data_IF_070993447015
#
_entry.id   IF_070993447015
#
_cell.length_a   1.000
_cell.length_b   1.000
_cell.length_c   1.000
_cell.angle_alpha   90.00
_cell.angle_beta   90.00
_cell.angle_gamma   90.00
#
_symmetry.space_group_name_H-M   'P 1'
#
loop_
_entity.id
_entity.type
_entity.pdbx_description
1 polymer ?
#
# COMPACT_ATOMS: atom_id res chain seq x y z
N UNK A 1 -15.78 -20.39 -13.52
CA UNK A 1 -15.53 -19.75 -11.93
C UNK A 1 -14.80 -18.01 -11.96
N UNK A 2 -15.54 -17.01 -11.62
CA UNK A 2 -14.98 -16.01 -11.85
C UNK A 2 -14.29 -15.27 -10.68
N UNK A 3 -12.85 -15.51 -10.97
CA UNK A 3 -11.67 -15.07 -10.48
C UNK A 3 -12.28 -13.58 -9.11
N UNK A 4 -12.44 -13.45 -8.24
CA UNK A 4 -12.54 -12.32 -7.83
C UNK A 4 -11.00 -11.51 -6.72
N UNK A 5 -10.22 -10.56 -7.28
CA UNK A 5 -9.20 -10.11 -6.43
C UNK A 5 -9.50 -9.49 -5.23
N UNK A 6 -9.16 -9.72 -4.19
CA UNK A 6 -9.47 -9.02 -2.76
C UNK A 6 -8.46 -8.73 -1.81
N UNK A 7 -8.34 -7.92 -1.01
CA UNK A 7 -7.48 -7.69 -0.31
C UNK A 7 -7.73 -7.74 1.12
N UNK A 8 -7.55 -7.82 2.29
CA UNK A 8 -7.90 -7.65 3.67
C UNK A 8 -6.48 -7.42 4.47
N UNK A 9 -7.41 -6.34 5.10
CA UNK A 9 -6.40 -5.66 6.25
C UNK A 9 -7.15 -5.63 7.92
N UNK A 10 -6.14 -6.02 8.92
CA UNK A 10 -6.62 -5.72 10.45
C UNK A 10 -6.47 -4.24 10.49
N UNK A 11 -7.62 -3.36 11.15
CA UNK A 11 -6.93 -2.03 11.17
C UNK A 11 -8.16 -1.74 12.20
N UNK A 12 -7.89 -0.85 13.09
CA UNK A 12 -8.85 -0.25 14.38
C UNK A 12 -9.18 -1.62 15.16
N UNK A 13 -8.57 -2.63 15.63
CA UNK A 13 -9.57 -3.86 16.35
C UNK A 13 -10.50 -4.30 15.42
N UNK A 14 -10.94 -4.01 13.89
CA UNK A 14 -11.85 -4.35 12.82
C UNK A 14 -10.75 -5.30 12.02
N UNK A 15 -11.23 -5.50 11.42
CA UNK A 15 -11.03 -6.56 9.46
C UNK A 15 -11.75 -5.94 8.86
N UNK A 16 -11.35 -5.41 7.78
CA UNK A 16 -11.57 -4.61 6.30
C UNK A 16 -11.25 -5.97 4.72
N UNK A 17 -12.58 -5.80 4.33
CA UNK A 17 -11.66 -6.43 2.86
C UNK A 17 -12.64 -5.63 2.03
N UNK A 18 -11.54 -5.65 1.18
CA UNK A 18 -11.79 -4.83 -0.34
C UNK A 18 -11.85 -5.85 -1.31
N UNK A 19 -12.93 -6.08 -2.38
CA UNK A 19 -13.25 -6.67 -3.07
C UNK A 19 -12.94 -5.63 -4.50
N UNK A 20 -11.74 -5.88 -5.17
CA UNK A 20 -11.61 -4.78 -6.48
C UNK A 20 -12.82 -4.59 -7.83
N UNK A 21 -13.36 -5.66 -7.87
CA UNK A 21 -13.86 -5.43 -9.39
C UNK A 21 -15.47 -4.74 -8.74
N UNK A 22 -15.77 -4.87 -7.34
CA UNK A 22 -17.16 -4.67 -6.60
C UNK A 22 -16.96 -3.11 -6.61
N UNK A 23 -15.60 -2.74 -6.35
CA UNK A 23 -15.39 -1.31 -5.59
C UNK A 23 -15.82 -0.81 -4.52
N UNK A 24 -15.75 -2.30 -3.51
CA UNK A 24 -16.46 -2.13 -2.47
C UNK A 24 -15.75 -2.56 -1.19
N UNK A 25 -15.96 -1.74 -0.06
CA UNK A 25 -15.25 -2.69 0.92
C UNK A 25 -16.32 -2.78 2.22
N UNK A 26 -15.67 -3.54 3.08
CA UNK A 26 -16.44 -4.89 4.05
C UNK A 26 -15.61 -4.62 5.23
N UNK A 27 -16.02 -3.86 6.18
CA UNK A 27 -15.67 -4.26 7.93
C UNK A 27 -16.64 -5.38 8.45
N UNK A 28 -15.68 -6.27 9.22
CA UNK A 28 -16.25 -6.97 10.06
C UNK A 28 -15.96 -6.39 11.48
N UNK A 29 -17.34 -5.76 12.12
CA UNK A 29 -17.37 -5.56 13.60
C UNK A 29 -17.99 -6.40 14.14
N UNK A 30 -17.74 -6.96 15.38
CA UNK A 30 -17.94 -7.92 16.64
C UNK A 30 -19.08 -8.90 15.92
N UNK A 31 -18.23 -9.36 14.75
CA UNK A 31 -19.10 -10.68 14.20
C UNK A 31 -19.95 -10.46 13.03
N UNK A 32 -19.89 -9.11 12.62
CA UNK A 32 -20.93 -8.82 11.65
C UNK A 32 -20.13 -7.78 10.47
N UNK A 33 -20.44 -8.15 9.15
CA UNK A 33 -20.01 -7.34 7.95
C UNK A 33 -21.08 -6.05 7.92
N UNK A 34 -20.21 -5.30 7.57
CA UNK A 34 -21.07 -4.32 7.51
C UNK A 34 -20.49 -3.36 6.17
N UNK A 35 -20.76 -2.51 5.81
CA UNK A 35 -19.74 -1.25 4.08
C UNK A 35 -18.86 -0.55 5.15
N UNK A 36 -17.61 -0.70 4.71
CA UNK A 36 -16.62 0.14 5.41
C UNK A 36 -16.69 1.36 5.00
N UNK A 37 -15.61 1.95 5.13
CA UNK A 37 -15.40 3.67 5.41
C UNK A 37 -15.25 3.89 3.93
N UNK A 38 -15.87 5.04 3.07
CA UNK A 38 -15.64 5.51 1.62
C UNK A 38 -14.74 6.06 1.45
N UNK A 39 -14.56 6.84 2.42
CA UNK A 39 -12.91 7.40 2.74
C UNK A 39 -11.62 6.44 2.12
N UNK A 40 -11.70 5.28 3.34
CA UNK A 40 -10.77 4.45 3.05
C UNK A 40 -10.65 3.92 1.62
N UNK A 41 -11.56 3.19 1.04
CA UNK A 41 -12.03 2.80 0.14
C UNK A 41 -11.07 3.74 -1.21
N UNK A 42 -11.38 5.17 -1.41
CA UNK A 42 -10.41 5.76 -2.35
C UNK A 42 -9.11 6.17 -2.09
N UNK A 43 -8.56 5.23 -1.45
CA UNK A 43 -6.99 5.24 -0.76
C UNK A 43 -6.47 3.90 -1.15
N UNK A 44 -7.57 3.01 -0.62
CA UNK A 44 -6.78 1.61 -0.50
C UNK A 44 -7.37 0.86 -2.69
N UNK A 45 -6.13 1.04 -3.34
CA UNK A 45 -5.75 0.31 -4.59
C UNK A 45 -5.26 -1.18 -4.88
N UNK A 46 -5.81 -1.27 -5.73
CA UNK A 46 -5.49 -3.20 -6.15
C UNK A 46 -4.11 -3.53 -6.17
N UNK A 47 -3.74 -2.29 -7.18
CA UNK A 47 -1.57 -2.19 -6.95
C UNK A 47 -1.46 -1.27 -5.63
N UNK A 48 -1.84 -0.77 -4.73
CA UNK A 48 -1.62 -0.39 -3.54
C UNK A 48 -0.77 -1.66 -2.78
N UNK A 49 0.06 -1.60 -1.77
CA UNK A 49 0.83 -2.08 -0.75
C UNK A 49 0.34 -1.27 0.63
N UNK A 50 -0.33 -1.71 1.66
CA UNK A 50 -1.16 -1.60 2.39
C UNK A 50 0.28 -2.33 3.73
N UNK A 51 -0.05 -1.35 4.75
CA UNK A 51 0.32 -2.30 6.07
C UNK A 51 -0.38 -1.09 7.39
N UNK A 52 -0.35 -1.85 8.52
CA UNK A 52 -1.10 -0.83 9.81
C UNK A 52 0.71 -1.06 10.67
N UNK A 53 0.82 -0.09 11.30
CA UNK A 53 2.16 -0.18 12.47
C UNK A 53 1.20 1.08 13.51
N UNK A 54 1.27 0.41 14.73
CA UNK A 54 0.99 0.41 15.83
C UNK A 54 -0.74 0.81 15.66
N UNK A 55 -1.42 1.93 15.82
CA UNK A 55 -2.76 2.42 15.17
C UNK A 55 -2.87 3.23 13.93
N UNK A 56 -1.73 3.08 12.75
CA UNK A 56 -1.46 3.99 11.66
C UNK A 56 -1.61 2.98 10.31
N UNK A 57 -2.81 3.39 9.36
CA UNK A 57 -2.70 2.44 8.02
C UNK A 57 -1.99 3.58 7.54
N UNK A 58 -1.00 2.97 6.40
CA UNK A 58 -0.07 2.76 5.18
C UNK A 58 -0.43 2.66 4.19
N UNK A 59 -0.50 3.28 3.14
CA UNK A 59 -0.71 2.93 1.55
C UNK A 59 0.50 3.74 1.13
N UNK A 60 0.90 2.64 -0.48
CA UNK A 60 2.16 2.64 -0.88
C UNK A 60 1.91 2.77 -2.40
N UNK A 61 1.38 3.70 -2.87
CA UNK A 61 1.16 3.65 -4.40
C UNK A 61 2.04 4.22 -5.51
N UNK A 62 2.94 3.73 -6.43
CA UNK A 62 3.58 4.44 -7.57
C UNK A 62 4.68 5.23 -6.58
N UNK A 63 5.17 4.70 -5.77
CA UNK A 63 6.40 5.61 -5.06
C UNK A 63 5.91 6.91 -3.90
N UNK A 64 4.42 6.55 -4.16
CA UNK A 64 3.79 7.56 -3.07
C UNK A 64 3.43 6.81 -2.04
N UNK A 65 3.79 7.15 -0.49
CA UNK A 65 3.39 7.27 0.91
C UNK A 65 1.86 7.94 1.22
N UNK A 66 0.71 7.23 1.35
CA UNK A 66 0.02 8.14 2.30
C UNK A 66 -0.53 7.56 3.57
N UNK A 67 -1.01 8.28 4.40
CA UNK A 67 -1.50 8.03 6.03
C UNK A 67 -2.83 7.82 6.05
N UNK A 68 -3.79 7.19 6.62
CA UNK A 68 -4.98 7.29 6.31
C UNK A 68 -5.55 8.16 7.99
N UNK A 69 -5.85 9.39 7.64
CA UNK A 69 -6.30 10.09 8.84
C UNK A 69 -7.82 9.45 9.29
N UNK A 70 -7.93 8.38 10.22
CA UNK A 70 -9.34 7.44 10.55
C UNK A 70 -10.29 8.92 11.24
N UNK A 71 -9.94 9.71 11.86
CA UNK A 71 -10.69 10.77 12.45
C UNK A 71 -11.35 12.16 12.00
N UNK A 72 -10.58 12.41 10.42
CA UNK A 72 -11.04 13.21 9.72
C UNK A 72 -11.32 12.63 8.18
N UNK A 73 -11.27 10.80 8.20
CA UNK A 73 -11.18 10.38 6.78
C UNK A 73 -10.70 10.64 5.59
N UNK A 74 -9.39 10.80 5.48
CA UNK A 74 -8.91 11.12 4.34
C UNK A 74 -7.26 10.46 4.74
N UNK A 75 -7.32 10.19 3.26
CA UNK A 75 -5.24 10.08 2.96
C UNK A 75 -4.66 11.24 2.85
N UNK A 76 -3.34 11.46 3.65
CA UNK A 76 -2.35 12.24 4.16
C UNK A 76 -1.25 11.91 3.03
N UNK A 77 -0.95 12.68 2.40
CA UNK A 77 0.41 12.71 1.29
C UNK A 77 1.56 12.67 2.55
N UNK A 78 2.72 11.31 2.64
CA UNK A 78 3.95 11.67 3.55
C UNK A 78 5.01 12.44 2.43
N UNK A 79 5.28 13.51 2.37
CA UNK A 79 6.22 14.54 1.82
C UNK A 79 7.77 13.94 2.60
N UNK A 80 8.70 13.70 1.62
CA UNK A 80 10.41 13.72 1.97
C UNK A 80 10.91 11.97 1.37
N UNK A 81 9.91 11.37 0.80
CA UNK A 81 9.96 9.81 0.60
C UNK A 81 10.35 9.65 -0.86
N UNK A 82 10.31 10.78 -1.81
CA UNK A 82 10.30 10.77 -3.32
C UNK A 82 11.89 10.22 -3.77
N UNK A 83 12.12 10.67 -2.81
CA UNK A 83 14.42 10.57 -3.09
C UNK A 83 14.59 8.65 -2.68
N UNK A 84 13.67 8.38 -1.57
CA UNK A 84 13.66 6.97 -2.25
C UNK A 84 13.74 5.99 -3.22
N UNK A 85 12.45 6.30 -3.22
CA UNK A 85 12.02 5.38 -4.89
C UNK A 85 13.04 5.70 -6.11
N UNK A 86 13.59 6.81 -6.38
CA UNK A 86 13.79 7.17 -7.58
C UNK A 86 13.41 7.91 -8.26
N UNK A 87 13.37 8.14 -9.61
CA UNK A 87 12.29 8.55 -10.79
C UNK A 87 11.25 7.50 -11.31
N UNK A 88 11.62 6.15 -11.17
CA UNK A 88 11.03 4.95 -11.49
C UNK A 88 9.51 4.97 -10.73
N UNK A 89 8.36 5.36 -11.36
CA UNK A 89 6.79 5.60 -11.06
C UNK A 89 6.15 3.86 -11.04
N UNK A 90 6.86 3.35 -11.88
CA UNK A 90 5.84 1.79 -11.39
C UNK A 90 6.68 0.78 -10.91
N UNK A 91 6.89 0.97 -9.77
CA UNK A 91 7.69 0.00 -8.74
C UNK A 91 6.93 -1.02 -8.35
N UNK A 92 6.69 -2.40 -8.60
CA UNK A 92 6.41 -3.06 -7.38
C UNK A 92 6.75 -3.10 -6.25
N UNK A 93 5.93 -2.49 -5.10
CA UNK A 93 6.51 -2.14 -3.19
C UNK A 93 6.09 -2.28 -2.97
N UNK A 94 6.60 -3.48 -1.59
CA UNK A 94 5.60 -4.21 -0.50
C UNK A 94 6.21 -3.21 0.79
N UNK A 95 5.19 -2.94 1.45
CA UNK A 95 5.61 -2.23 3.04
C UNK A 95 5.46 -3.27 4.15
N UNK A 96 5.94 -3.03 5.09
CA UNK A 96 5.65 -3.44 6.18
C UNK A 96 6.09 -3.04 7.66
N UNK A 97 5.95 -3.34 8.52
CA UNK A 97 5.94 -2.82 10.27
C UNK A 97 7.29 -3.44 10.43
N UNK A 98 8.39 -2.71 10.67
CA UNK A 98 9.53 -3.52 11.42
C UNK A 98 9.79 -2.83 12.72
N UNK A 99 9.80 -3.26 14.20
CA UNK A 99 10.07 -2.76 14.99
C UNK A 99 8.80 -1.16 15.16
N UNK A 100 7.95 -0.63 14.63
CA UNK A 100 7.63 1.00 14.97
C UNK A 100 8.31 1.74 13.97
N UNK A 101 8.80 1.30 12.28
CA UNK A 101 9.61 1.37 11.43
C UNK A 101 8.32 1.57 10.49
N UNK A 102 8.50 1.95 9.02
CA UNK A 102 8.11 1.55 8.32
C UNK A 102 9.16 0.97 7.26
N UNK A 103 8.92 -0.22 6.92
CA UNK A 103 9.53 -0.91 5.85
C UNK A 103 9.07 -1.44 4.43
N UNK A 104 9.98 -1.13 3.40
CA UNK A 104 9.62 -0.90 1.98
C UNK A 104 10.42 -1.81 1.56
N UNK A 105 10.02 -2.52 0.37
CA UNK A 105 11.02 -3.82 -0.48
C UNK A 105 10.76 -3.23 -1.84
N UNK A 106 11.48 -3.24 -2.97
CA UNK A 106 10.83 -2.81 -3.90
C UNK A 106 11.50 -2.99 -5.32
N UNK A 107 10.98 -4.19 -6.19
CA UNK A 107 11.93 -4.33 -7.31
C UNK A 107 11.95 -3.25 -8.44
N UNK A 108 13.36 -2.92 -9.31
CA UNK A 108 13.36 -2.21 -10.00
C UNK A 108 13.95 -2.88 -11.00
N UNK A 109 13.38 -2.75 -12.27
CA UNK A 109 13.32 -3.73 -13.55
C UNK A 109 14.62 -2.03 -14.34
N UNK A 110 15.68 -2.36 -14.87
CA UNK A 110 16.52 -1.37 -15.41
C UNK A 110 16.89 -1.87 -16.58
N UNK A 111 16.67 -1.27 -17.97
CA UNK A 111 17.14 -1.68 -19.27
C UNK A 111 18.16 -1.21 -19.98
N UNK A 112 18.98 -2.05 -20.05
CA UNK A 112 20.48 -1.05 -20.54
C UNK A 112 20.32 -0.59 -22.31
N UNK A 113 20.38 0.76 -22.16
CA UNK A 113 20.05 1.09 -23.09
C UNK A 113 21.02 0.88 -24.60
N UNK A 114 21.81 0.35 -23.81
CA UNK A 114 23.19 -0.08 -25.00
C UNK A 114 22.91 -1.50 -25.41
N UNK A 115 21.72 -2.19 -24.96
CA UNK A 115 21.52 -4.03 -25.41
C UNK A 115 20.29 -4.15 -25.20
N UNK A 116 19.64 -4.37 -25.81
CA UNK A 116 18.04 -4.77 -25.97
C UNK A 116 17.73 -5.58 -24.75
N UNK A 117 18.55 -6.76 -24.23
CA UNK A 117 18.87 -8.10 -24.14
C UNK A 117 18.78 -8.41 -22.60
N UNK A 118 19.88 -7.24 -21.11
CA UNK A 118 19.76 -7.47 -20.60
C UNK A 118 19.12 -6.62 -19.46
N UNK A 119 18.23 -7.56 -18.88
CA UNK A 119 17.36 -6.89 -17.82
C UNK A 119 17.87 -7.70 -16.35
N UNK A 120 18.58 -5.97 -15.38
CA UNK A 120 18.98 -6.25 -14.01
C UNK A 120 17.98 -5.86 -13.39
N UNK A 121 17.51 -6.87 -12.04
CA UNK A 121 17.05 -6.58 -11.43
C UNK A 121 17.47 -6.23 -9.94
N UNK A 122 17.06 -4.67 -9.74
CA UNK A 122 17.30 -4.05 -8.34
C UNK A 122 16.41 -4.08 -7.13
N UNK A 123 17.36 -4.96 -6.43
CA UNK A 123 16.03 -4.98 -4.82
C UNK A 123 16.91 -3.50 -3.90
N UNK A 124 15.78 -2.83 -3.93
CA UNK A 124 16.03 -1.22 -3.15
C UNK A 124 15.35 -1.97 -1.35
N UNK A 125 16.08 -1.28 -0.20
CA UNK A 125 15.14 -1.55 0.69
C UNK A 125 15.09 -0.21 1.65
N UNK A 126 14.19 0.59 2.24
CA UNK A 126 14.40 1.57 3.05
C UNK A 126 13.29 0.92 4.51
N UNK A 127 13.74 2.04 5.62
CA UNK A 127 13.46 1.78 6.90
C UNK A 127 13.16 3.61 7.31
N UNK A 128 11.73 3.49 7.40
CA UNK A 128 11.56 5.04 7.45
C UNK A 128 10.97 5.41 9.37
N UNK A 129 11.48 6.09 9.44
CA UNK A 129 11.80 6.53 10.83
C UNK A 129 10.63 7.88 10.62
N UNK A 130 9.56 8.08 11.59
CA UNK A 130 9.00 9.47 11.65
C UNK A 130 9.19 10.34 13.09
#
# INVERSE_FOLDING_TARGET
>A
MQQFSYHSLGYDEDVYVKIFEKHMNYKLNKGRWRPGDMAMDRGWFCSSSSCVIETMLYSLLCGMIKLYVSKEKYWKYLKGLAKCFGLHRYIDAKMTGNGGKLAIMWETIMYNNECQSSEYHVIGACFITY
#
